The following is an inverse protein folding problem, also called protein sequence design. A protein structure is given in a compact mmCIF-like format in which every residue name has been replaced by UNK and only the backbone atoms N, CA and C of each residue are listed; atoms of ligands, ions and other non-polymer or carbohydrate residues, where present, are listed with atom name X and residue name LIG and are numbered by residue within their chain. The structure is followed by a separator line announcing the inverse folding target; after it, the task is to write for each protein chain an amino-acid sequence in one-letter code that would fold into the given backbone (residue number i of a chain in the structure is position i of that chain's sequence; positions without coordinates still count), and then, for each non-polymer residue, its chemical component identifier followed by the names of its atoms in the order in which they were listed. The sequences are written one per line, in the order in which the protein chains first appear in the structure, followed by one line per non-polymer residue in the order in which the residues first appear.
data_IF_503648029624
#
_entry.id   IF_503648029624
#
_cell.length_a   1.000
_cell.length_b   1.000
_cell.length_c   1.000
_cell.angle_alpha   90.00
_cell.angle_beta   90.00
_cell.angle_gamma   90.00
#
_symmetry.space_group_name_H-M   'P 1'
#
loop_
_entity.id
_entity.type
_entity.pdbx_description
1 polymer ?
#
# COMPACT_ATOMS: atom_id res chain seq x y z
N UNK A 1 29.03 17.89 -16.78
CA UNK A 1 29.24 19.35 -15.35
C UNK A 1 27.57 19.59 -15.16
N UNK A 2 27.78 19.34 -14.02
CA UNK A 2 26.16 19.63 -13.44
C UNK A 2 25.87 21.12 -13.25
N UNK A 3 24.35 21.42 -13.64
CA UNK A 3 23.75 22.62 -14.23
C UNK A 3 23.30 23.32 -13.06
N UNK A 4 23.55 22.96 -12.00
CA UNK A 4 23.11 23.16 -10.37
C UNK A 4 23.47 24.97 -10.04
N UNK A 5 22.72 25.81 -9.84
CA UNK A 5 22.73 27.51 -9.06
C UNK A 5 23.71 26.85 -8.28
N UNK A 6 24.52 27.93 -7.12
CA UNK A 6 25.59 27.68 -5.83
C UNK A 6 24.58 27.60 -5.20
N UNK A 7 24.22 27.51 -3.83
CA UNK A 7 23.75 27.48 -2.47
C UNK A 7 24.01 29.02 -1.89
N UNK A 8 22.91 29.89 -1.95
CA UNK A 8 23.64 30.92 -1.02
C UNK A 8 23.46 31.31 0.22
N UNK A 9 23.86 32.18 0.95
CA UNK A 9 24.01 32.56 2.37
C UNK A 9 22.90 33.70 2.71
N UNK A 10 21.99 33.12 3.46
CA UNK A 10 21.04 34.54 3.84
C UNK A 10 22.04 35.17 5.29
N UNK A 11 22.32 37.03 4.54
CA UNK A 11 22.83 37.24 5.50
C UNK A 11 21.77 38.70 6.00
N UNK A 12 21.80 38.55 7.46
CA UNK A 12 21.31 40.06 8.07
C UNK A 12 21.32 41.29 7.74
N UNK A 13 20.71 42.37 7.31
CA UNK A 13 21.35 43.57 6.78
C UNK A 13 20.12 44.40 7.70
N UNK A 14 20.75 45.82 7.85
CA UNK A 14 20.40 47.03 8.70
C UNK A 14 18.60 47.58 7.48
N UNK A 15 18.56 46.95 6.80
CA UNK A 15 17.42 47.52 5.46
C UNK A 15 16.22 46.22 5.72
N UNK A 16 14.75 46.38 5.66
CA UNK A 16 13.94 45.66 5.63
C UNK A 16 13.97 44.36 5.37
N UNK A 17 14.94 44.18 4.76
CA UNK A 17 15.24 42.36 4.11
C UNK A 17 16.16 41.71 3.99
N UNK A 18 16.58 40.63 4.78
CA UNK A 18 17.67 40.37 4.67
C UNK A 18 17.92 40.09 3.11
N UNK A 19 19.14 39.63 2.59
CA UNK A 19 20.20 39.81 1.35
C UNK A 19 20.35 37.80 1.46
N UNK A 20 20.37 37.09 0.66
CA UNK A 20 20.49 35.99 0.29
C UNK A 20 21.31 35.94 -1.29
N UNK A 21 22.97 36.26 -0.25
CA UNK A 21 24.20 36.64 -1.45
C UNK A 21 25.06 34.99 -1.70
N UNK A 22 25.85 35.26 -2.44
CA UNK A 22 27.68 34.42 -2.46
C UNK A 22 28.40 34.74 -1.32
N UNK A 23 28.82 34.14 -0.58
CA UNK A 23 30.21 34.51 0.37
C UNK A 23 31.44 34.97 -0.76
N UNK A 24 31.70 34.26 -1.38
CA UNK A 24 32.69 34.59 -2.72
C UNK A 24 31.81 33.84 -4.24
N UNK A 25 31.55 35.15 -4.69
CA UNK A 25 30.77 34.80 -5.76
C UNK A 25 31.75 34.65 -7.23
N UNK A 26 31.80 33.32 -8.01
CA UNK A 26 32.52 32.86 -9.02
C UNK A 26 31.18 32.57 -10.24
N UNK A 27 31.11 32.28 -11.19
CA UNK A 27 30.33 31.76 -12.07
C UNK A 27 30.25 30.24 -12.29
N UNK A 28 29.16 30.04 -12.07
CA UNK A 28 29.04 28.55 -11.75
C UNK A 28 29.46 27.63 -13.34
N UNK A 29 29.62 28.35 -14.59
CA UNK A 29 29.59 27.79 -15.61
C UNK A 29 30.89 27.93 -16.08
N UNK A 30 31.95 28.91 -15.78
CA UNK A 30 33.25 29.13 -16.35
C UNK A 30 34.40 29.40 -14.75
N UNK A 31 33.94 29.66 -13.36
CA UNK A 31 34.50 29.48 -12.79
C UNK A 31 35.43 31.21 -12.43
N UNK A 32 35.18 31.75 -13.53
CA UNK A 32 35.43 33.65 -13.80
C UNK A 32 34.68 34.43 -13.07
N UNK A 33 35.52 35.14 -12.39
CA UNK A 33 34.81 36.90 -11.57
C UNK A 33 33.37 37.18 -12.84
N UNK A 34 32.74 37.55 -11.45
CA UNK A 34 30.86 38.02 -11.71
C UNK A 34 30.90 39.47 -10.98
N UNK A 35 30.40 39.97 -11.59
CA UNK A 35 29.45 41.70 -11.13
C UNK A 35 28.29 41.46 -10.63
N UNK A 36 28.04 42.00 -9.27
CA UNK A 36 26.41 42.39 -8.82
C UNK A 36 25.56 42.42 -10.07
N UNK A 37 24.44 41.91 -10.36
CA UNK A 37 23.80 43.04 -11.50
C UNK A 37 22.02 43.23 -11.01
N UNK A 38 22.13 43.80 -10.09
CA UNK A 38 20.92 44.09 -9.19
C UNK A 38 20.45 43.11 -8.44
N UNK A 39 18.50 42.42 -8.42
CA UNK A 39 18.34 41.89 -7.09
C UNK A 39 16.92 41.92 -7.12
N UNK A 40 16.40 40.74 -6.65
CA UNK A 40 14.96 40.91 -6.49
C UNK A 40 14.17 40.09 -5.56
N UNK A 41 13.44 40.36 -4.97
CA UNK A 41 12.72 39.89 -3.72
C UNK A 41 11.64 39.00 -3.62
N UNK A 42 12.45 37.53 -2.94
CA UNK A 42 11.22 36.64 -2.73
C UNK A 42 10.50 36.28 -1.61
N UNK A 43 9.44 35.81 -2.11
CA UNK A 43 8.68 35.88 -0.68
C UNK A 43 7.94 34.19 -0.48
N UNK A 44 9.01 33.65 -0.04
CA UNK A 44 8.88 32.28 0.10
C UNK A 44 7.74 31.73 1.49
N UNK A 45 7.20 30.93 0.96
CA UNK A 45 6.07 30.65 2.13
C UNK A 45 6.44 29.79 3.20
N UNK A 46 6.41 30.29 4.61
CA UNK A 46 7.10 29.21 5.88
C UNK A 46 8.48 30.29 5.79
N UNK A 47 9.11 30.90 5.42
CA UNK A 47 10.42 31.72 5.34
C UNK A 47 9.95 33.06 6.20
N UNK A 48 10.91 33.55 6.15
CA UNK A 48 10.92 35.36 6.21
C UNK A 48 11.24 35.88 5.01
N UNK A 49 10.38 37.01 3.91
CA UNK A 49 11.04 37.37 2.68
C UNK A 49 12.60 37.91 2.67
N UNK A 50 12.91 37.68 1.55
CA UNK A 50 14.10 38.54 1.50
C UNK A 50 14.54 38.98 -0.27
N UNK A 51 15.44 39.46 -0.53
CA UNK A 51 16.46 40.21 -1.34
C UNK A 51 17.46 39.14 -1.71
N UNK A 52 16.60 38.95 -3.33
CA UNK A 52 18.11 37.32 -4.18
C UNK A 52 18.73 38.48 -4.75
N UNK A 53 20.59 38.36 -4.57
CA UNK A 53 21.24 39.01 -5.00
C UNK A 53 21.29 38.83 -6.61
N UNK A 54 21.66 39.50 -8.05
CA UNK A 54 21.70 38.90 -9.06
C UNK A 54 23.12 39.00 -9.30
N UNK A 55 23.79 37.89 -10.09
CA UNK A 55 25.32 38.00 -10.69
C UNK A 55 25.18 38.07 -12.64
N UNK A 56 26.14 38.50 -12.32
CA UNK A 56 26.78 38.59 -14.48
C UNK A 56 28.24 38.00 -14.23
N UNK A 57 28.09 37.05 -14.99
CA UNK A 57 29.53 36.83 -15.88
C UNK A 57 29.90 37.65 -16.85
N UNK A 58 30.68 38.18 -17.08
CA UNK A 58 31.03 38.77 -18.55
C UNK A 58 30.91 37.67 -19.86
N UNK A 59 31.55 36.62 -19.60
CA UNK A 59 31.80 35.37 -20.32
C UNK A 59 30.57 34.38 -20.87
N UNK A 60 29.35 34.50 -19.68
CA UNK A 60 28.47 33.57 -19.78
C UNK A 60 27.10 34.25 -19.41
N UNK A 61 26.38 33.92 -18.48
CA UNK A 61 24.92 34.51 -18.38
C UNK A 61 24.42 34.95 -16.76
N UNK A 62 23.85 35.58 -16.86
CA UNK A 62 23.38 36.20 -15.12
C UNK A 62 22.99 34.56 -14.58
N UNK A 63 22.82 34.85 -13.11
CA UNK A 63 22.16 33.80 -12.00
C UNK A 63 22.31 34.36 -10.70
N UNK A 64 21.61 33.54 -10.08
CA UNK A 64 21.09 33.84 -9.07
C UNK A 64 21.53 32.66 -7.79
N UNK A 65 22.10 32.75 -6.93
CA UNK A 65 21.78 31.57 -5.61
C UNK A 65 20.60 31.03 -5.39
N UNK A 66 21.01 29.92 -5.04
CA UNK A 66 19.82 28.48 -4.68
C UNK A 66 19.24 29.51 -3.24
N UNK A 67 18.13 28.94 -2.61
CA UNK A 67 17.98 29.46 -1.17
C UNK A 67 18.14 27.93 -0.76
N UNK A 68 18.67 28.10 0.56
CA UNK A 68 18.94 27.02 1.42
C UNK A 68 18.05 26.00 1.36
N UNK A 69 17.00 26.37 2.20
CA UNK A 69 15.76 25.48 2.09
C UNK A 69 14.39 25.56 1.14
N UNK A 70 14.56 26.16 0.38
CA UNK A 70 13.54 26.74 -0.92
C UNK A 70 14.06 26.48 -2.35
N UNK A 71 14.13 25.50 -3.07
CA UNK A 71 14.43 24.66 -4.22
C UNK A 71 14.09 25.94 -5.15
N UNK A 72 14.75 26.46 -6.53
CA UNK A 72 14.20 27.17 -7.31
C UNK A 72 13.21 26.63 -7.75
N UNK A 73 11.93 27.77 -8.39
CA UNK A 73 10.90 27.89 -9.05
C UNK A 73 9.54 27.63 -8.18
N UNK A 74 10.27 27.24 -6.64
CA UNK A 74 9.04 26.14 -5.69
C UNK A 74 8.89 27.72 -4.58
N UNK A 75 7.99 27.52 -3.89
CA UNK A 75 7.34 28.92 -3.12
C UNK A 75 7.81 28.21 -2.16
N UNK A 76 7.75 27.30 -1.70
CA UNK A 76 7.55 26.02 -0.27
C UNK A 76 8.74 25.23 0.33
N UNK A 77 9.46 25.64 1.23
CA UNK A 77 10.66 24.36 1.97
C UNK A 77 9.94 22.87 1.68
N UNK A 78 11.33 22.44 1.01
CA UNK A 78 11.74 20.59 1.04
C UNK A 78 10.48 20.09 2.63
N UNK A 79 10.92 21.03 3.70
CA UNK A 79 10.05 20.09 4.70
C UNK A 79 8.69 20.36 4.86
N UNK A 80 8.47 21.49 3.99
CA UNK A 80 6.84 21.64 4.05
C UNK A 80 6.15 20.59 3.25
N UNK A 81 6.47 20.10 2.31
CA UNK A 81 6.47 19.51 1.22
C UNK A 81 6.03 17.73 1.70
N UNK A 82 7.18 17.85 2.43
CA UNK A 82 7.84 16.53 2.79
C UNK A 82 7.10 15.69 4.26
N UNK A 83 6.64 16.87 4.99
CA UNK A 83 5.45 16.61 6.05
C UNK A 83 3.66 16.53 6.18
N UNK A 84 3.47 16.97 4.33
CA UNK A 84 2.62 16.76 3.75
C UNK A 84 2.21 15.46 3.23
N UNK A 85 2.88 15.34 2.43
CA UNK A 85 3.78 13.75 1.52
C UNK A 85 3.73 12.30 3.33
N UNK A 86 4.31 13.00 4.05
CA UNK A 86 4.63 11.85 4.88
C UNK A 86 2.93 10.93 6.09
N UNK A 87 2.39 12.54 6.03
CA UNK A 87 1.05 12.24 6.77
C UNK A 87 0.12 12.07 6.23
N UNK A 88 0.17 12.25 4.35
CA UNK A 88 -0.82 11.34 3.42
C UNK A 88 -0.34 9.77 3.46
N UNK A 89 0.73 9.39 3.59
CA UNK A 89 1.36 7.93 3.46
C UNK A 89 1.00 7.04 4.75
N UNK A 90 1.51 8.04 6.23
CA UNK A 90 1.14 6.93 7.74
C UNK A 90 -0.10 7.19 8.09
N UNK A 91 -0.92 8.46 7.36
CA UNK A 91 -2.21 8.58 8.20
C UNK A 91 -3.34 8.47 7.60
N UNK A 92 -4.52 8.45 7.87
CA UNK A 92 -5.60 8.84 7.39
C UNK A 92 -5.95 10.02 7.41
N UNK A 93 -5.75 11.17 6.35
CA UNK A 93 -6.08 12.49 6.86
C UNK A 93 -6.46 12.75 5.64
N UNK A 94 -7.58 13.93 5.56
CA UNK A 94 -8.22 15.05 4.67
C UNK A 94 -7.16 15.98 4.31
N UNK A 95 -7.01 16.62 3.57
CA UNK A 95 -6.52 17.34 2.60
C UNK A 95 -6.50 18.50 3.54
N UNK A 96 -7.53 18.72 3.88
CA UNK A 96 -8.25 19.60 5.19
C UNK A 96 -6.87 19.40 6.80
N UNK A 97 -7.11 18.29 6.44
CA UNK A 97 -6.50 18.10 7.85
C UNK A 97 -4.88 18.25 7.80
N UNK A 98 -4.56 18.17 6.61
CA UNK A 98 -2.77 18.43 6.17
C UNK A 98 -2.75 19.74 6.09
N UNK A 99 -3.64 20.42 5.88
CA UNK A 99 -3.46 22.41 5.70
C UNK A 99 -3.33 22.51 7.29
N UNK A 100 -4.25 22.05 8.22
CA UNK A 100 -4.23 22.32 9.53
C UNK A 100 -2.56 22.24 10.45
N UNK A 101 -2.39 20.99 9.67
CA UNK A 101 -1.00 20.35 10.32
C UNK A 101 0.08 21.33 9.94
N UNK A 102 -0.06 21.50 8.57
CA UNK A 102 1.14 22.73 8.23
C UNK A 102 0.80 23.85 8.46
N UNK A 103 -0.09 24.46 9.17
CA UNK A 103 -0.20 26.02 9.30
C UNK A 103 -0.20 26.13 10.90
N UNK A 104 0.05 24.54 11.77
CA UNK A 104 0.57 24.34 13.08
C UNK A 104 2.41 24.44 12.80
N UNK A 105 2.89 23.78 12.34
CA UNK A 105 4.15 23.25 12.19
C UNK A 105 5.59 24.43 11.53
N UNK A 106 4.46 24.92 10.44
CA UNK A 106 5.31 25.73 10.02
C UNK A 106 4.53 27.20 9.25
N UNK A 107 3.27 27.48 9.89
CA UNK A 107 2.60 28.44 9.80
C UNK A 107 2.47 29.05 8.21
N UNK A 108 1.86 27.63 7.54
CA UNK A 108 1.69 27.87 5.92
C UNK A 108 0.19 27.27 5.82
N UNK A 109 -0.28 27.98 5.01
CA UNK A 109 -1.39 27.10 4.47
C UNK A 109 -1.75 26.75 3.45
N UNK A 110 -1.26 25.60 2.87
CA UNK A 110 -0.96 25.28 0.87
C UNK A 110 -2.91 25.30 0.83
N UNK A 111 -3.19 25.50 -0.35
CA UNK A 111 -4.48 25.44 -0.71
C UNK A 111 -4.16 23.92 -0.71
N UNK A 112 -5.41 22.90 -0.78
CA UNK A 112 -6.12 21.10 -1.14
C UNK A 112 -5.37 20.59 -2.33
N UNK A 113 -5.72 22.03 -3.52
CA UNK A 113 -5.02 21.33 -4.78
C UNK A 113 -3.49 21.69 -5.03
N UNK A 114 -2.47 22.58 -4.07
CA UNK A 114 -1.13 22.45 -4.10
C UNK A 114 -0.91 20.98 -3.45
N UNK A 115 -1.63 20.89 -1.97
CA UNK A 115 -1.50 19.53 -1.25
C UNK A 115 -1.39 18.35 -2.27
N UNK A 116 -2.62 18.27 -2.99
CA UNK A 116 -2.72 17.17 -3.77
C UNK A 116 -1.40 17.27 -4.70
N UNK A 117 -1.41 18.23 -5.39
CA UNK A 117 -0.21 18.51 -6.30
C UNK A 117 1.36 17.62 -5.74
N UNK A 118 1.41 17.67 -4.50
CA UNK A 118 2.56 17.13 -3.71
C UNK A 118 2.16 15.85 -3.58
N UNK A 119 1.38 15.53 -3.31
CA UNK A 119 0.99 14.04 -2.90
C UNK A 119 0.83 12.67 -4.38
N UNK A 120 0.71 13.67 -5.16
CA UNK A 120 0.34 13.20 -6.77
C UNK A 120 1.73 12.74 -7.60
N UNK A 121 2.19 11.60 -8.25
CA UNK A 121 3.14 11.37 -9.03
C UNK A 121 2.51 10.92 -10.23
N UNK A 122 2.79 10.55 -11.16
CA UNK A 122 2.84 9.85 -12.31
C UNK A 122 3.21 8.04 -12.09
N UNK A 123 2.46 7.26 -12.33
CA UNK A 123 2.15 6.12 -11.84
C UNK A 123 1.71 5.31 -13.42
N UNK A 124 2.01 3.96 -13.53
CA UNK A 124 1.29 3.26 -14.16
C UNK A 124 0.39 2.93 -13.63
N UNK A 125 -0.65 2.50 -14.87
CA UNK A 125 -1.81 1.76 -14.22
C UNK A 125 -2.23 0.65 -13.53
N UNK A 126 -1.42 -0.31 -13.72
CA UNK A 126 -0.80 -1.06 -12.75
C UNK A 126 0.21 -0.55 -11.29
N UNK A 127 0.44 -0.46 -10.41
CA UNK A 127 1.43 -0.27 -9.54
C UNK A 127 2.09 -1.59 -8.82
N UNK A 128 3.35 -2.01 -9.93
CA UNK A 128 4.01 -3.00 -9.24
C UNK A 128 4.81 -2.58 -7.79
N UNK A 129 4.96 -3.55 -7.21
CA UNK A 129 5.63 -3.44 -6.10
C UNK A 129 7.64 -4.05 -6.39
N UNK A 130 8.59 -3.26 -6.34
CA UNK A 130 9.49 -3.99 -6.57
C UNK A 130 10.52 -4.66 -5.59
N UNK A 131 9.86 -6.17 -5.78
CA UNK A 131 9.97 -7.33 -4.72
C UNK A 131 11.30 -8.03 -5.51
N UNK A 132 12.96 -8.83 -5.05
CA UNK A 132 13.31 -9.27 -5.35
C UNK A 132 13.28 -10.08 -5.87
N UNK A 133 12.35 -11.19 -5.56
CA UNK A 133 11.65 -12.27 -5.47
C UNK A 133 10.32 -11.99 -5.01
N UNK A 134 9.53 -13.65 -5.94
CA UNK A 134 8.10 -14.02 -5.40
C UNK A 134 8.44 -15.40 -5.17
N UNK A 135 7.14 -15.81 -3.92
CA UNK A 135 6.92 -16.87 -3.41
C UNK A 135 6.27 -17.77 -4.03
N UNK A 136 5.71 -17.32 -5.04
CA UNK A 136 4.09 -17.72 -5.83
C UNK A 136 3.23 -18.32 -4.81
N UNK A 137 2.87 -18.23 -3.80
CA UNK A 137 2.05 -17.85 -2.84
C UNK A 137 1.32 -17.21 -3.23
N UNK A 138 0.07 -16.64 -3.36
CA UNK A 138 -0.57 -15.27 -3.53
C UNK A 138 -1.82 -15.81 -2.91
N UNK A 139 -2.45 -14.14 -2.63
CA UNK A 139 -3.55 -13.70 -1.91
C UNK A 139 -4.20 -12.51 -2.64
N UNK A 140 -5.05 -12.79 -3.31
CA UNK A 140 -6.18 -11.59 -4.29
C UNK A 140 -7.01 -11.36 -3.14
N UNK A 141 -7.78 -9.74 -3.03
CA UNK A 141 -8.81 -9.49 -2.63
C UNK A 141 -8.89 -8.23 -2.71
N UNK A 142 -10.27 -7.63 -2.73
CA UNK A 142 -10.43 -6.35 -3.38
C UNK A 142 -10.70 -5.42 -2.09
N UNK A 143 -10.51 -4.31 -2.34
CA UNK A 143 -10.80 -3.02 -1.30
C UNK A 143 -11.56 -1.99 -1.99
N UNK A 144 -12.89 -1.34 -1.60
CA UNK A 144 -13.48 -0.27 -1.85
C UNK A 144 -12.34 0.59 -1.21
N UNK A 145 -12.69 2.49 -2.23
CA UNK A 145 -12.03 2.82 -1.96
C UNK A 145 -12.79 4.13 -2.29
N UNK A 146 -12.89 5.37 -2.05
CA UNK A 146 -13.43 6.89 -2.36
C UNK A 146 -12.26 8.02 -3.07
N UNK A 147 -12.56 7.77 -4.63
CA UNK A 147 -11.77 9.26 -5.11
C UNK A 147 -12.85 9.93 -5.05
N UNK A 148 -12.75 11.33 -5.73
CA UNK A 148 -12.82 12.43 -5.57
C UNK A 148 -14.61 12.36 -5.68
N UNK A 149 -15.27 11.49 -4.22
CA UNK A 149 -16.45 11.42 -3.76
C UNK A 149 -17.01 10.47 -4.18
N UNK A 150 -16.45 9.73 -5.53
CA UNK A 150 -16.68 8.46 -6.06
C UNK A 150 -16.25 7.17 -5.50
N UNK A 151 -17.12 6.17 -5.87
CA UNK A 151 -16.38 4.74 -5.56
C UNK A 151 -15.43 4.16 -6.82
N UNK A 152 -14.40 4.02 -6.22
CA UNK A 152 -13.46 2.89 -7.10
C UNK A 152 -13.04 1.55 -5.99
N UNK A 153 -12.65 0.89 -6.91
CA UNK A 153 -12.20 -0.64 -6.39
C UNK A 153 -10.87 -0.58 -6.55
N UNK A 154 -9.60 -0.75 -5.05
CA UNK A 154 -8.35 -1.52 -5.47
C UNK A 154 -8.43 -3.01 -5.36
N UNK A 155 -8.08 -3.22 -6.74
CA UNK A 155 -7.71 -4.94 -6.12
C UNK A 155 -6.03 -5.11 -6.30
N UNK A 156 -6.04 -6.27 -5.16
CA UNK A 156 -4.28 -6.18 -4.78
C UNK A 156 -4.15 -7.62 -4.94
N UNK A 157 -2.79 -7.98 -5.24
CA UNK A 157 -1.91 -9.55 -5.61
C UNK A 157 -1.04 -9.36 -4.15
N UNK A 158 -1.49 -10.04 -3.19
CA UNK A 158 -0.48 -9.64 -2.37
C UNK A 158 0.54 -11.10 -2.00
N UNK A 159 1.83 -11.22 -1.58
CA UNK A 159 2.64 -12.61 -1.59
C UNK A 159 2.06 -12.82 -0.28
N UNK A 160 1.95 -13.87 0.17
CA UNK A 160 1.38 -14.38 1.55
C UNK A 160 2.95 -14.43 2.58
N UNK A 161 3.35 -15.43 1.82
CA UNK A 161 5.05 -15.41 2.41
C UNK A 161 5.98 -14.59 2.60
N UNK A 162 6.46 -13.89 1.69
CA UNK A 162 6.85 -12.51 2.10
C UNK A 162 5.93 -11.73 2.64
N UNK A 163 5.39 -11.55 2.56
CA UNK A 163 4.17 -10.90 3.45
C UNK A 163 4.24 -9.18 3.20
N UNK A 164 4.19 -9.10 2.02
CA UNK A 164 4.62 -7.88 1.24
C UNK A 164 3.46 -7.89 -0.21
N UNK A 165 2.77 -6.45 -0.56
CA UNK A 165 2.02 -6.29 -1.66
C UNK A 165 3.07 -6.78 -2.97
N UNK A 166 2.58 -7.51 -4.15
CA UNK A 166 3.05 -8.05 -5.42
C UNK A 166 2.78 -6.50 -6.66
N UNK A 167 1.35 -6.20 -6.74
CA UNK A 167 0.78 -5.45 -7.30
C UNK A 167 -0.33 -4.87 -7.00
N UNK A 168 -0.76 -3.57 -7.47
CA UNK A 168 -2.49 -3.20 -7.21
C UNK A 168 -2.64 -2.18 -8.45
N UNK A 169 -3.84 -2.25 -8.19
CA UNK A 169 -4.72 -0.92 -9.56
C UNK A 169 -5.82 -1.20 -9.14
N UNK A 170 -6.13 0.61 -9.57
CA UNK A 170 -7.37 0.95 -9.14
C UNK A 170 -8.23 0.78 -10.14
N UNK A 171 -9.45 0.57 -10.46
CA UNK A 171 -10.56 0.11 -11.16
C UNK A 171 -11.99 0.80 -10.81
N UNK A 172 -12.71 1.31 -11.62
CA UNK A 172 -13.66 2.00 -11.43
C UNK A 172 -15.12 1.19 -11.18
N UNK A 173 -14.85 -0.04 -11.57
CA UNK A 173 -15.39 -1.50 -11.64
C UNK A 173 -14.85 -2.72 -11.40
N UNK A 174 -15.41 -3.43 -10.47
CA UNK A 174 -15.08 -4.69 -10.11
C UNK A 174 -16.01 -5.99 -11.09
N UNK A 175 -15.09 -6.10 -12.23
CA UNK A 175 -16.20 -6.93 -12.99
C UNK A 175 -14.94 -8.40 -12.82
N UNK A 176 -15.77 -9.32 -13.51
CA UNK A 176 -14.69 -10.43 -14.04
C UNK A 176 -13.70 -10.13 -14.61
N UNK A 177 -14.03 -9.98 -15.75
CA UNK A 177 -13.02 -9.21 -16.77
C UNK A 177 -12.00 -8.11 -16.20
N UNK A 178 -12.16 -7.25 -15.15
CA UNK A 178 -10.95 -6.33 -15.06
C UNK A 178 -10.27 -7.33 -13.72
N UNK A 179 -11.10 -8.23 -13.40
CA UNK A 179 -10.16 -9.33 -12.28
C UNK A 179 -9.49 -10.20 -13.00
N UNK A 180 -9.81 -10.73 -14.41
CA UNK A 180 -9.04 -11.56 -14.95
C UNK A 180 -7.67 -10.68 -15.72
N UNK A 181 -7.92 -9.24 -16.61
CA UNK A 181 -6.80 -8.62 -16.77
C UNK A 181 -5.97 -8.59 -16.13
N UNK A 182 -6.22 -8.03 -14.51
CA UNK A 182 -5.12 -7.51 -14.00
C UNK A 182 -4.52 -8.93 -13.50
N UNK A 183 -5.41 -9.80 -12.99
CA UNK A 183 -4.43 -11.50 -12.74
C UNK A 183 -3.70 -11.52 -13.92
N UNK A 184 -3.89 -11.69 -14.87
CA UNK A 184 -3.04 -12.31 -15.97
C UNK A 184 -1.89 -11.20 -16.27
N UNK A 185 -2.08 -10.05 -15.63
CA UNK A 185 -0.94 -8.97 -16.45
C UNK A 185 -0.19 -9.04 -15.23
N UNK A 186 -0.23 -9.37 -13.92
CA UNK A 186 0.04 -9.01 -12.97
C UNK A 186 1.17 -10.24 -12.84
N UNK A 187 0.34 -11.68 -12.69
CA UNK A 187 0.67 -13.25 -12.62
C UNK A 187 1.46 -13.97 -13.98
N UNK A 188 1.06 -13.70 -15.00
CA UNK A 188 1.36 -14.44 -16.37
C UNK A 188 2.40 -14.70 -16.19
N UNK A 189 3.69 -13.70 -16.39
CA UNK A 189 5.14 -13.84 -16.11
C UNK A 189 5.34 -14.59 -14.89
N UNK A 190 5.00 -14.79 -13.68
CA UNK A 190 5.64 -15.15 -12.49
C UNK A 190 5.03 -16.58 -12.28
N UNK A 191 5.85 -17.27 -11.30
CA UNK A 191 5.69 -18.63 -10.60
C UNK A 191 4.89 -18.32 -9.84
N UNK A 192 3.69 -18.84 -10.48
CA UNK A 192 2.39 -18.82 -9.56
C UNK A 192 2.13 -20.29 -9.26
N UNK A 193 2.17 -21.13 -7.84
CA UNK A 193 1.94 -22.46 -7.59
C UNK A 193 -0.05 -22.12 -6.81
N UNK A 194 0.04 -21.09 -6.04
CA UNK A 194 -1.58 -21.13 -5.39
C UNK A 194 -1.97 -19.41 -5.52
N UNK A 195 -3.53 -19.48 -5.57
CA UNK A 195 -3.69 -17.93 -5.07
C UNK A 195 -5.17 -18.57 -4.22
N UNK A 196 -5.09 -17.81 -3.16
CA UNK A 196 -6.03 -17.90 -1.88
C UNK A 196 -7.10 -16.18 -2.48
N UNK A 197 -8.08 -16.97 -2.68
CA UNK A 197 -9.26 -15.57 -2.58
C UNK A 197 -10.53 -15.84 -1.67
N UNK A 198 -11.21 -15.06 -1.98
CA UNK A 198 -12.54 -14.53 -1.35
C UNK A 198 -13.27 -15.65 -2.35
N UNK A 199 -14.68 -16.18 -1.64
CA UNK A 199 -15.68 -16.80 -2.07
C UNK A 199 -16.45 -16.60 -3.81
N UNK A 200 -15.98 -15.63 -4.23
CA UNK A 200 -16.49 -15.30 -5.56
C UNK A 200 -16.44 -16.71 -6.52
N UNK A 201 -17.65 -16.87 -7.00
CA UNK A 201 -17.25 -18.30 -8.15
C UNK A 201 -16.48 -18.21 -9.49
N UNK A 202 -16.16 -16.56 -9.58
CA UNK A 202 -15.59 -16.66 -11.17
C UNK A 202 -13.88 -16.95 -11.19
N UNK A 203 -13.91 -16.62 -9.95
CA UNK A 203 -11.63 -17.07 -9.58
C UNK A 203 -11.58 -18.41 -10.26
N UNK A 204 -11.95 -19.35 -9.83
CA UNK A 204 -11.58 -20.60 -10.11
C UNK A 204 -11.18 -20.78 -11.94
N UNK A 205 -11.98 -20.45 -12.39
CA UNK A 205 -11.55 -20.02 -14.01
C UNK A 205 -10.42 -18.98 -14.08
N UNK A 206 -10.13 -17.93 -13.44
CA UNK A 206 -9.36 -17.40 -13.85
C UNK A 206 -8.00 -18.16 -13.33
N UNK A 207 -7.96 -18.84 -12.43
CA UNK A 207 -6.77 -19.19 -11.37
C UNK A 207 -6.35 -19.94 -12.23
N UNK A 208 -7.50 -21.23 -12.04
CA UNK A 208 -7.19 -22.74 -12.86
C UNK A 208 -6.47 -22.66 -14.15
N UNK A 209 -7.85 -21.93 -15.12
CA UNK A 209 -7.82 -22.09 -16.49
C UNK A 209 -6.66 -21.37 -17.13
N UNK A 210 -6.40 -20.28 -16.32
CA UNK A 210 -5.50 -19.03 -17.25
C UNK A 210 -4.12 -19.00 -16.66
N UNK A 211 -4.27 -18.96 -15.05
CA UNK A 211 -3.05 -19.01 -14.69
C UNK A 211 -2.07 -20.45 -14.54
N UNK A 212 -2.77 -21.62 -14.48
CA UNK A 212 -2.17 -22.69 -14.31
C UNK A 212 -2.08 -23.24 -13.22
N UNK A 213 -2.70 -22.26 -11.91
CA UNK A 213 -2.61 -22.18 -10.80
C UNK A 213 -3.41 -23.38 -9.70
N UNK A 214 -2.94 -23.78 -8.51
CA UNK A 214 -3.72 -24.21 -7.36
C UNK A 214 -4.67 -23.08 -7.02
N UNK A 215 -6.62 -22.91 -6.95
CA UNK A 215 -7.17 -22.28 -6.54
C UNK A 215 -7.00 -23.06 -4.87
N UNK A 216 -7.25 -21.85 -4.07
CA UNK A 216 -7.87 -21.84 -2.72
C UNK A 216 -8.33 -20.68 -1.95
N UNK A 217 -9.66 -21.11 -1.45
CA UNK A 217 -10.97 -20.20 -0.97
C UNK A 217 -10.48 -20.24 0.90
N UNK A 218 -10.58 -18.64 1.00
CA UNK A 218 -10.35 -18.27 1.90
C UNK A 218 -11.52 -18.92 3.00
N UNK A 219 -10.93 -19.62 4.09
CA UNK A 219 -11.90 -20.47 5.10
C UNK A 219 -12.78 -19.31 6.18
N UNK A 220 -12.45 -18.16 6.42
CA UNK A 220 -13.00 -17.39 7.18
C UNK A 220 -14.14 -16.74 6.27
N UNK A 221 -13.81 -16.33 5.26
CA UNK A 221 -14.79 -16.07 4.47
C UNK A 221 -15.96 -16.26 3.81
N UNK A 222 -15.57 -18.11 3.85
CA UNK A 222 -16.28 -18.43 3.16
C UNK A 222 -17.34 -19.00 4.64
N UNK A 223 -17.17 -19.16 6.04
CA UNK A 223 -17.59 -19.39 6.85
C UNK A 223 -19.12 -18.11 7.32
N UNK A 224 -17.75 -17.03 7.46
CA UNK A 224 -18.59 -15.58 7.55
C UNK A 224 -19.87 -15.47 6.53
N UNK A 225 -19.88 -15.98 5.60
CA UNK A 225 -21.17 -15.32 4.88
C UNK A 225 -21.72 -16.83 4.82
N UNK A 226 -21.34 -17.95 5.07
CA UNK A 226 -22.31 -19.11 5.09
C UNK A 226 -23.22 -18.82 6.27
N UNK A 227 -22.64 -18.28 7.66
CA UNK A 227 -23.50 -18.22 8.94
C UNK A 227 -23.97 -17.13 8.75
N UNK A 228 -23.95 -15.97 7.95
CA UNK A 228 -24.75 -15.03 7.50
C UNK A 228 -25.97 -15.15 6.85
N UNK A 229 -25.76 -15.82 5.85
CA UNK A 229 -26.57 -16.49 4.57
C UNK A 229 -27.85 -17.53 5.36
N UNK A 230 -27.49 -18.34 6.32
CA UNK A 230 -27.88 -19.23 7.42
C UNK A 230 -28.47 -19.04 8.25
N UNK A 231 -28.34 -18.31 9.09
CA UNK A 231 -28.83 -16.85 10.59
C UNK A 231 -30.70 -16.64 9.31
N UNK A 232 -30.34 -15.98 8.39
CA UNK A 232 -31.96 -15.42 7.57
C UNK A 232 -32.47 -16.45 6.99
N UNK A 233 -31.72 -17.50 6.45
CA UNK A 233 -32.84 -18.97 5.53
C UNK A 233 -33.05 -20.03 6.30
N UNK A 234 -32.35 -19.95 7.27
CA UNK A 234 -32.57 -21.04 8.42
C UNK A 234 -32.70 -20.93 10.27
N UNK A 235 -31.72 -20.07 10.66
CA UNK A 235 -31.80 -20.33 11.39
C UNK A 235 -32.88 -19.25 12.48
N UNK A 236 -33.62 -18.32 11.99
CA UNK A 236 -34.41 -17.39 12.41
C UNK A 236 -35.55 -17.50 11.08
N UNK A 237 -35.50 -17.99 10.35
CA UNK A 237 -36.47 -18.28 9.45
C UNK A 237 -37.67 -19.43 10.33
N UNK A 238 -39.16 -18.23 10.33
CA UNK A 238 -40.50 -18.78 10.44
C UNK A 238 -40.64 -20.13 9.35
N UNK A 239 -39.86 -20.74 8.41
CA UNK A 239 -40.12 -21.53 7.37
C UNK A 239 -39.58 -23.06 7.81
N UNK A 240 -38.97 -22.82 8.80
CA UNK A 240 -38.54 -24.08 10.02
C UNK A 240 -38.88 -24.32 11.14
N UNK A 241 -39.17 -25.74 11.82
CA UNK A 241 -39.98 -25.16 13.01
C UNK A 241 -38.54 -25.55 14.11
N UNK A 242 -38.51 -25.17 15.30
CA UNK A 242 -37.69 -24.69 16.31
C UNK A 242 -36.21 -26.33 16.34
N UNK A 243 -37.22 -27.27 16.43
CA UNK A 243 -35.88 -28.37 16.35
C UNK A 243 -35.61 -28.67 15.22
N UNK A 244 -35.76 -28.23 14.10
CA UNK A 244 -35.07 -27.82 13.06
C UNK A 244 -34.60 -27.00 12.64
N UNK A 245 -34.68 -25.97 13.32
CA UNK A 245 -33.26 -24.82 13.25
C UNK A 245 -32.15 -25.27 14.63
N UNK A 246 -32.61 -25.49 15.50
CA UNK A 246 -31.50 -25.97 16.69
C UNK A 246 -30.66 -27.54 15.54
N UNK A 247 -31.34 -28.18 15.27
CA UNK A 247 -30.48 -28.43 14.21
C UNK A 247 -29.30 -28.24 13.87
N UNK A 248 -29.77 -27.38 12.94
CA UNK A 248 -29.15 -26.94 11.80
C UNK A 248 -27.72 -26.18 12.13
N UNK A 249 -28.40 -25.32 13.52
CA UNK A 249 -26.91 -24.45 14.49
C UNK A 249 -26.03 -25.32 14.62
N UNK A 250 -26.79 -26.48 15.43
CA UNK A 250 -25.34 -27.68 15.45
C UNK A 250 -24.67 -28.43 14.79
N UNK A 251 -25.26 -28.86 13.57
CA UNK A 251 -24.40 -29.30 12.78
C UNK A 251 -23.50 -28.51 11.87
N UNK A 252 -24.10 -26.85 11.91
CA UNK A 252 -23.23 -26.11 10.67
C UNK A 252 -21.82 -25.77 12.53
N UNK A 253 -22.60 -25.59 13.31
CA UNK A 253 -21.06 -25.72 14.46
C UNK A 253 -20.27 -26.82 14.42
N UNK A 254 -20.48 -28.21 14.17
CA UNK A 254 -19.47 -28.80 13.84
C UNK A 254 -19.22 -29.39 12.80
N UNK A 255 -20.27 -28.50 11.67
CA UNK A 255 -19.52 -28.14 10.24
C UNK A 255 -17.95 -26.81 10.55
N UNK A 256 -18.23 -25.78 11.06
CA UNK A 256 -17.16 -25.14 11.19
C UNK A 256 -16.01 -25.74 11.82
N UNK A 257 -16.01 -26.82 12.98
CA UNK A 257 -15.20 -27.81 13.67
C UNK A 257 -14.13 -28.18 12.37
N UNK A 258 -14.73 -28.96 11.16
CA UNK A 258 -14.46 -29.22 10.00
C UNK A 258 -12.80 -28.05 9.81
N UNK A 259 -13.09 -27.21 9.53
CA UNK A 259 -11.71 -25.97 8.79
C UNK A 259 -11.01 -25.37 10.38
N UNK A 260 -11.30 -26.10 11.56
CA UNK A 260 -10.57 -26.22 12.84
C UNK A 260 -9.86 -27.02 13.13
N UNK A 261 -9.94 -28.21 12.54
CA UNK A 261 -8.90 -29.13 12.39
C UNK A 261 -7.69 -28.82 12.34
N UNK A 262 -6.92 -29.68 13.09
CA UNK A 262 -5.26 -29.98 13.59
C UNK A 262 -5.27 -30.41 12.57
N UNK A 263 -5.55 -31.49 11.33
CA UNK A 263 -4.62 -32.28 10.47
C UNK A 263 -5.80 -32.62 9.56
N UNK A 264 -5.34 -32.84 8.31
CA UNK A 264 -6.03 -32.98 7.37
C UNK A 264 -6.89 -34.44 7.46
N UNK A 265 -6.31 -35.55 7.71
CA UNK A 265 -7.35 -36.28 8.34
C UNK A 265 -8.39 -36.36 9.34
N UNK A 266 -8.27 -35.61 10.13
CA UNK A 266 -8.84 -34.74 11.33
C UNK A 266 -10.04 -34.06 10.48
N UNK A 267 -9.87 -33.18 9.40
CA UNK A 267 -10.83 -32.86 9.34
C UNK A 267 -11.33 -33.41 8.22
N UNK A 268 -11.43 -34.32 7.68
CA UNK A 268 -11.69 -35.78 6.98
C UNK A 268 -13.03 -36.48 7.68
N UNK A 269 -12.23 -36.77 9.23
CA UNK A 269 -13.40 -37.79 9.43
C UNK A 269 -14.49 -36.50 10.32
N UNK A 270 -14.02 -35.65 11.02
CA UNK A 270 -14.76 -34.57 11.30
C UNK A 270 -15.95 -34.67 10.00
N UNK A 271 -15.62 -34.25 8.48
CA UNK A 271 -16.15 -33.79 7.59
C UNK A 271 -17.41 -35.18 7.25
N UNK A 272 -17.23 -36.41 7.51
CA UNK A 272 -18.03 -37.53 7.35
C UNK A 272 -19.06 -37.41 8.86
N UNK A 273 -18.69 -37.19 9.97
CA UNK A 273 -19.52 -37.20 10.58
C UNK A 273 -20.45 -36.20 10.18
N UNK A 274 -20.28 -35.13 9.81
CA UNK A 274 -21.13 -33.97 9.31
C UNK A 274 -21.95 -34.63 7.56
N UNK A 275 -21.76 -35.23 7.12
CA UNK A 275 -21.94 -36.18 6.04
C UNK A 275 -23.13 -36.92 6.46
N UNK A 276 -22.79 -37.66 7.26
CA UNK A 276 -24.09 -38.58 8.08
C UNK A 276 -25.29 -38.49 8.77
N UNK A 277 -25.36 -36.78 8.91
CA UNK A 277 -25.94 -36.14 9.18
C UNK A 277 -26.85 -34.60 7.90
N UNK A 278 -26.62 -35.10 6.58
CA UNK A 278 -26.53 -34.47 6.16
C UNK A 278 -28.09 -33.92 5.53
N UNK A 279 -28.91 -35.45 5.24
CA UNK A 279 -29.85 -35.37 4.12
C UNK A 279 -31.13 -35.01 5.55
N UNK A 280 -30.73 -34.91 6.71
CA UNK A 280 -32.07 -34.17 7.67
C UNK A 280 -31.95 -32.71 7.66
N UNK A 281 -31.24 -32.00 7.20
CA UNK A 281 -30.60 -30.84 7.07
C UNK A 281 -31.64 -30.00 6.26
N UNK A 282 -31.86 -28.76 6.43
CA UNK A 282 -32.48 -28.00 5.86
C UNK A 282 -31.60 -27.65 4.31
N UNK A 283 -32.38 -27.27 3.40
CA UNK A 283 -31.58 -27.30 1.79
C UNK A 283 -30.11 -26.58 1.42
N UNK A 284 -30.39 -25.33 2.23
CA UNK A 284 -29.36 -24.15 2.44
C UNK A 284 -28.02 -24.48 3.11
N UNK A 285 -27.95 -25.40 4.18
CA UNK A 285 -27.10 -26.15 4.73
C UNK A 285 -26.39 -27.19 3.74
N UNK A 286 -27.41 -28.11 3.28
CA UNK A 286 -26.83 -29.24 2.88
C UNK A 286 -26.35 -28.62 0.96
N UNK A 287 -26.64 -27.21 0.78
CA UNK A 287 -25.82 -27.14 -0.49
C UNK A 287 -24.42 -26.39 -0.24
N UNK A 288 -24.06 -25.85 0.93
CA UNK A 288 -23.05 -25.34 1.86
C UNK A 288 -22.03 -26.59 1.70
N UNK A 289 -22.53 -27.39 2.70
CA UNK A 289 -21.74 -28.74 2.64
C UNK A 289 -21.55 -29.53 1.68
N UNK A 290 -22.52 -29.27 0.40
CA UNK A 290 -22.20 -30.38 -0.87
C UNK A 290 -20.70 -29.27 -1.35
N UNK A 291 -21.31 -28.25 -1.63
CA UNK A 291 -20.04 -27.44 -2.04
C UNK A 291 -18.68 -27.62 -1.57
N UNK A 292 -18.50 -28.14 -0.56
CA UNK A 292 -17.23 -28.51 0.26
C UNK A 292 -16.81 -29.53 -0.04
N UNK A 293 -17.54 -30.45 -0.18
CA UNK A 293 -17.25 -31.85 -0.70
C UNK A 293 -16.69 -32.27 -2.44
N UNK A 294 -17.78 -31.50 -2.94
CA UNK A 294 -17.13 -31.07 -4.31
C UNK A 294 -15.58 -30.58 -4.32
N UNK A 295 -15.43 -29.86 -3.82
CA UNK A 295 -14.16 -28.53 -3.30
C UNK A 295 -13.37 -28.85 -2.15
N UNK A 296 -13.32 -30.36 -1.54
CA UNK A 296 -12.32 -29.97 -0.60
C UNK A 296 -11.27 -29.31 -0.06
N UNK A 297 -10.37 -29.94 -1.27
CA UNK A 297 -8.97 -29.69 -1.18
C UNK A 297 -8.64 -28.29 -1.47
N UNK A 298 -9.77 -27.31 -1.97
CA UNK A 298 -9.63 -26.09 -3.06
C UNK A 298 -10.25 -25.32 -1.09
N UNK A 299 -10.88 -25.87 -0.16
CA UNK A 299 -11.17 -25.30 1.36
C UNK A 299 -9.77 -25.19 1.90
N UNK A 300 -9.62 -26.96 2.04
CA UNK A 300 -8.65 -27.45 3.44
C UNK A 300 -7.23 -27.61 3.17
N UNK A 301 -6.54 -27.93 1.61
CA UNK A 301 -5.56 -27.89 0.79
C UNK A 301 -4.63 -27.64 2.07
N UNK A 302 -4.56 -26.24 2.95
CA UNK A 302 -3.68 -25.58 3.39
C UNK A 302 -3.22 -26.71 4.77
N UNK A 303 -3.72 -27.26 5.50
CA UNK A 303 -3.83 -28.71 6.22
C UNK A 303 -2.97 -29.93 5.47
N UNK A 304 -2.74 -29.38 4.04
CA UNK A 304 -1.80 -30.94 3.77
C UNK A 304 -0.36 -29.72 3.53
N UNK A 305 -0.54 -28.70 3.14
CA UNK A 305 0.84 -27.67 2.52
C UNK A 305 0.82 -26.46 3.57
N UNK A 306 2.08 -26.63 4.64
CA UNK A 306 1.77 -25.36 5.45
C UNK A 306 2.10 -23.56 5.20
N UNK A 307 2.42 -23.88 3.43
CA UNK A 307 2.74 -22.99 3.00
C UNK A 307 1.46 -22.08 2.30
N UNK A 308 0.10 -22.72 2.29
CA UNK A 308 -0.66 -22.80 1.63
C UNK A 308 -1.80 -21.83 2.74
N UNK A 309 -2.17 -20.49 3.06
CA UNK A 309 -3.20 -19.62 4.18
C UNK A 309 -4.41 -20.09 4.20
N UNK A 310 -4.72 -20.68 5.07
CA UNK A 310 -6.18 -20.41 5.63
C UNK A 310 -6.99 -19.59 5.10
N UNK A 311 -6.47 -18.43 5.54
CA UNK A 311 -7.43 -17.11 5.70
C UNK A 311 -6.62 -16.05 4.64
N UNK A 312 -7.49 -14.89 3.95
CA UNK A 312 -7.00 -13.82 3.93
C UNK A 312 -6.49 -13.40 4.96
N UNK A 313 -5.94 -13.01 5.93
CA UNK A 313 -6.10 -12.32 6.71
C UNK A 313 -4.67 -11.26 6.74
N UNK A 314 -3.32 -11.60 6.38
CA UNK A 314 -2.26 -10.79 6.22
C UNK A 314 -2.67 -9.81 5.31
N UNK A 315 -3.45 -10.16 4.10
CA UNK A 315 -3.95 -8.87 2.98
C UNK A 315 -4.53 -7.89 3.63
N UNK A 316 -5.91 -8.53 4.53
CA UNK A 316 -7.04 -7.64 5.60
C UNK A 316 -6.24 -6.77 6.51
N UNK A 317 -5.14 -7.40 6.97
CA UNK A 317 -4.59 -6.37 7.51
C UNK A 317 -3.53 -5.48 7.27
N UNK A 318 -2.78 -5.48 5.82
CA UNK A 318 -2.76 -4.75 5.12
C UNK A 318 -3.13 -3.64 5.03
N UNK A 319 -4.72 -4.02 4.73
CA UNK A 319 -5.92 -3.14 3.96
C UNK A 319 -6.05 -2.56 5.49
N UNK A 320 -6.25 -2.88 6.50
CA UNK A 320 -6.06 -2.11 8.03
C UNK A 320 -5.40 -0.99 7.87
N UNK A 321 -4.15 -1.34 7.67
CA UNK A 321 -3.18 -0.33 8.06
C UNK A 321 -3.38 0.88 6.84
N UNK A 322 -4.27 0.88 5.74
CA UNK A 322 -4.19 1.96 4.56
C UNK A 322 -5.50 2.64 4.88
N UNK A 323 -6.67 1.96 5.36
CA UNK A 323 -7.61 2.57 5.96
C UNK A 323 -8.65 3.15 4.63
N UNK A 324 -8.29 3.28 3.48
CA UNK A 324 -8.85 4.34 2.56
C UNK A 324 -10.28 4.41 2.64
N UNK A 325 -11.46 4.14 3.39
CA UNK A 325 -13.10 4.03 3.23
C UNK A 325 -13.35 4.77 4.18
N UNK A 326 -12.89 5.26 4.91
CA UNK A 326 -13.02 6.27 6.18
C UNK A 326 -13.43 7.77 5.80
N UNK A 327 -12.26 7.98 5.13
CA UNK A 327 -12.23 9.49 4.71
C UNK A 327 -12.66 9.56 2.80
N UNK A 328 -13.63 10.02 2.89
CA UNK A 328 -14.33 10.08 1.34
C UNK A 328 -13.45 11.35 0.36
N UNK A 329 -12.80 12.37 0.63
CA UNK A 329 -11.88 13.64 0.22
C UNK A 329 -10.67 13.40 0.26
N UNK A 330 -10.20 11.49 0.61
CA UNK A 330 -8.99 11.50 0.65
C UNK A 330 -8.20 11.83 -0.94
N UNK A 331 -8.71 11.05 -1.54
CA UNK A 331 -7.89 11.24 -2.86
C UNK A 331 -8.78 11.68 -3.60
N UNK A 332 -8.27 12.93 -4.61
CA UNK A 332 -8.73 13.81 -5.55
C UNK A 332 -8.89 12.92 -7.06
N UNK A 333 -7.89 12.12 -7.60
CA UNK A 333 -7.87 11.66 -8.90
C UNK A 333 -7.07 10.28 -8.57
N UNK A 334 -7.16 9.62 -9.45
CA UNK A 334 -6.50 8.12 -9.96
C UNK A 334 -4.66 8.09 -9.42
N UNK A 335 -4.36 9.10 -10.13
CA UNK A 335 -2.64 9.17 -10.09
C UNK A 335 -2.42 9.74 -8.29
N UNK A 336 -3.77 10.05 -7.50
CA UNK A 336 -2.88 10.19 -5.95
C UNK A 336 -3.42 9.14 -5.41
N UNK A 337 -4.06 8.43 -5.96
CA UNK A 337 -4.48 7.03 -5.43
C UNK A 337 -2.96 6.02 -5.63
N UNK A 338 -3.11 5.67 -6.70
CA UNK A 338 -2.07 4.98 -7.36
C UNK A 338 -0.23 5.53 -6.73
N UNK A 339 -0.13 6.84 -6.44
CA UNK A 339 1.08 7.16 -5.90
C UNK A 339 0.91 6.84 -4.54
N UNK A 340 0.05 6.72 -3.59
CA UNK A 340 -0.43 6.65 -2.60
C UNK A 340 0.19 4.87 -1.95
N UNK A 341 -0.62 4.19 -3.17
CA UNK A 341 -0.19 2.52 -3.11
C UNK A 341 1.26 2.52 -2.97
N UNK A 342 1.71 3.21 -4.35
CA UNK A 342 3.04 2.57 -4.37
C UNK A 342 3.86 3.35 -3.02
N UNK A 343 3.95 4.37 -2.77
CA UNK A 343 3.88 4.70 -1.57
C UNK A 343 4.30 3.67 -0.18
N UNK A 344 2.89 3.13 -0.53
CA UNK A 344 2.56 2.05 0.55
C UNK A 344 3.21 0.46 0.44
N UNK A 345 3.28 0.29 -0.66
CA UNK A 345 4.06 -0.98 -1.20
C UNK A 345 5.50 -0.89 -0.61
N UNK A 346 6.07 0.73 -0.93
CA UNK A 346 6.98 0.83 -0.59
C UNK A 346 7.73 0.80 0.75
N UNK A 347 6.59 1.71 1.96
CA UNK A 347 7.18 1.22 3.07
C UNK A 347 6.74 -0.18 3.60
N UNK A 348 6.23 -0.65 3.33
CA UNK A 348 5.48 -2.07 3.18
C UNK A 348 7.17 -3.54 3.37
N UNK A 349 7.76 -3.25 1.90
CA UNK A 349 9.22 -3.74 1.46
C UNK A 349 9.92 -2.89 2.56
N UNK A 350 10.06 -1.95 2.64
CA UNK A 350 10.96 -1.46 3.91
C UNK A 350 11.12 -2.11 5.20
N UNK A 351 9.58 -2.37 5.43
CA UNK A 351 9.70 -2.45 7.45
C UNK A 351 9.43 -3.76 7.53
N UNK A 352 9.35 -4.77 6.08
CA UNK A 352 9.53 -6.42 6.17
C UNK A 352 11.05 -6.68 5.42
N UNK A 353 12.13 -5.50 5.14
CA UNK A 353 13.23 -6.22 5.30
C UNK A 353 13.63 -6.89 4.00
N UNK A 354 12.81 -6.71 2.90
CA UNK A 354 12.73 -7.44 1.93
C UNK A 354 13.66 -6.47 0.49
N UNK A 355 14.56 -5.82 0.99
CA UNK A 355 15.10 -4.54 0.27
C UNK A 355 16.63 -4.48 0.76
N UNK A 356 17.89 -4.51 0.07
CA UNK A 356 19.32 -4.22 0.56
C UNK A 356 19.36 -3.20 1.24
N UNK A 357 20.42 -3.11 2.61
CA UNK A 357 20.61 -2.53 3.39
C UNK A 357 20.73 -0.87 2.76
N UNK A 358 21.67 -0.72 1.63
CA UNK A 358 21.49 0.63 0.80
C UNK A 358 20.55 1.37 0.87
N UNK A 359 19.49 0.60 -0.24
CA UNK A 359 18.09 0.36 -0.57
C UNK A 359 17.12 1.03 0.27
N UNK A 360 17.30 0.66 1.55
CA UNK A 360 16.42 0.03 2.49
C UNK A 360 16.67 1.89 3.52
N UNK A 361 17.93 2.37 3.45
CA UNK A 361 18.55 3.56 3.89
C UNK A 361 18.28 4.56 3.05
N UNK A 362 18.62 4.22 1.81
CA UNK A 362 18.41 5.41 0.63
C UNK A 362 16.80 5.83 0.60
N UNK A 363 15.93 4.96 0.88
CA UNK A 363 14.53 5.01 1.20
C UNK A 363 13.90 5.44 2.92
N UNK A 364 14.35 5.35 3.99
CA UNK A 364 14.07 5.38 4.60
C UNK A 364 14.75 7.47 4.79
N UNK A 365 15.56 7.64 4.28
CA UNK A 365 15.79 9.15 4.01
C UNK A 365 14.75 10.00 2.77
N UNK A 366 14.59 9.22 2.47
CA UNK A 366 13.38 10.23 1.39
C UNK A 366 12.00 10.15 2.23
N UNK A 367 11.55 8.84 3.16
CA UNK A 367 10.49 8.81 3.80
C UNK A 367 10.52 9.95 5.28
N UNK A 368 11.74 9.89 6.07
CA UNK A 368 12.01 10.59 7.35
C UNK A 368 13.35 11.33 6.39
N UNK A 369 13.06 12.25 6.14
CA UNK A 369 15.06 13.21 5.63
C UNK A 369 15.13 14.34 7.12
N UNK A 370 14.40 14.21 8.16
CA UNK A 370 14.84 14.88 9.38
C UNK A 370 15.66 13.73 10.31
N UNK A 371 15.50 12.30 10.05
CA UNK A 371 16.03 11.27 10.91
C UNK A 371 17.55 11.25 10.73
N UNK A 372 18.69 10.71 11.58
CA UNK A 372 20.01 10.62 10.82
C UNK A 372 19.90 9.41 10.19
N UNK A 373 21.20 8.78 9.69
CA UNK A 373 21.08 7.74 9.22
C UNK A 373 21.24 6.66 10.25
N UNK A 374 21.97 7.28 11.56
CA UNK A 374 22.75 6.49 12.66
C UNK A 374 20.85 5.99 13.12
N UNK A 375 20.07 7.02 13.24
CA UNK A 375 18.54 6.41 14.12
C UNK A 375 17.75 6.12 13.30
N UNK A 376 18.23 5.89 11.64
CA UNK A 376 17.77 5.18 10.40
C UNK A 376 17.93 3.61 10.83
N UNK A 377 19.12 3.70 11.00
CA UNK A 377 19.40 2.16 11.14
C UNK A 377 18.68 1.19 12.03
N UNK A 378 18.60 1.51 12.63
CA UNK A 378 17.96 0.48 13.73
C UNK A 378 16.35 0.23 13.51
N UNK A 379 15.57 1.36 12.72
CA UNK A 379 14.28 1.09 12.77
C UNK A 379 13.81 -0.06 11.72
N UNK A 380 15.31 0.18 10.74
CA UNK A 380 15.28 -0.33 9.38
C UNK A 380 15.88 -1.87 9.36
N UNK A 381 17.18 -1.71 10.39
CA UNK A 381 17.78 -3.05 10.20
C UNK A 381 18.07 -4.27 10.88
N UNK A 382 17.31 -3.39 12.13
CA UNK A 382 16.99 -4.06 13.30
C UNK A 382 15.89 -5.61 13.46
N UNK A 383 14.53 -4.40 12.69
CA UNK A 383 13.58 -5.12 12.63
C UNK A 383 13.21 -6.37 11.36
N UNK A 384 14.22 -7.42 11.41
CA UNK A 384 13.97 -8.57 10.99
C UNK A 384 15.35 -9.42 10.43
N UNK A 385 16.01 -9.67 11.68
CA UNK A 385 16.79 -10.80 11.67
C UNK A 385 16.00 -12.63 11.04
N UNK A 386 15.05 -12.07 10.99
CA UNK A 386 13.50 -13.31 10.98
C UNK A 386 14.37 -14.08 9.09
N UNK A 387 15.11 -13.40 8.56
CA UNK A 387 14.43 -13.50 6.43
C UNK A 387 16.22 -13.54 6.19
N UNK A 388 17.05 -13.24 6.27
CA UNK A 388 18.32 -13.08 5.94
C UNK A 388 19.37 -13.82 6.31
N UNK A 389 18.87 -14.29 7.70
CA UNK A 389 19.89 -15.23 8.37
C UNK A 389 19.47 -17.06 7.34
N UNK A 390 18.40 -16.92 6.58
CA UNK A 390 18.77 -18.05 6.33
C UNK A 390 19.56 -18.43 4.44
N UNK A 391 19.76 -16.59 4.10
CA UNK A 391 20.57 -16.41 3.04
C UNK A 391 21.73 -16.67 3.32
N UNK A 392 22.34 -16.39 4.21
CA UNK A 392 24.07 -16.92 4.57
C UNK A 392 24.25 -17.95 4.95
N UNK A 393 23.26 -18.85 4.85
CA UNK A 393 23.54 -20.36 5.56
C UNK A 393 23.96 -21.49 3.73
N UNK A 394 23.88 -20.45 2.75
CA UNK A 394 23.96 -21.17 1.55
C UNK A 394 25.66 -21.15 1.01
N UNK A 395 26.43 -20.40 2.18
CA UNK A 395 28.04 -19.90 1.77
C UNK A 395 28.64 -20.75 2.61
N UNK A 396 28.80 -21.95 3.29
CA UNK A 396 29.82 -22.41 3.79
C UNK A 396 29.59 -24.33 3.65
#
# INVERSE_FOLDING_TARGET
MTTSAPTGTIVPTNEELPVLRLSQPECPDCGGPVSRNGGYERHPQGCQPLRVQRYICANCRSFSPTHPAVADDHHYPRAVTQLATTIDVLTDSSLENRQDVLTIHYNVRPSDQQIHNWCTEQTAEIVANDLPVVSGVFTYDEQYLTIDGSRAYRLTVYDELLRAPVAETIADRCTKETVREFLTTVLGEKPVHVVTTDGRSDYPEIIEDELDAVHHRCNFHFLKNGEKKLRNTVFESVRYANTERLRGAIVWSEFKQVFAAQSYEAAVRRFGAVLDKIEQLPKELRTAVKDVMEEFDTFLGHLRHEAVPSTTNNLERYYGHTKPTQIKRRFRSDEHARAFLKQQMYLRTLKQGLMSRERSLSLGRKLFPAVSIEQLEPLFTESKQRYLLWRDRETD
#
